data_IF_038307883089
#
_entry.id   IF_038307883089
#
_cell.length_a   1.000
_cell.length_b   1.000
_cell.length_c   1.000
_cell.angle_alpha   90.00
_cell.angle_beta   90.00
_cell.angle_gamma   90.00
#
_symmetry.space_group_name_H-M   'P 1'
#
loop_
_entity.id
_entity.type
_entity.pdbx_description
1 polymer ?
#
# COMPACT_ATOMS: atom_id res chain seq x y z
N UNK A 1 4.50 8.60 -2.91
CA UNK A 1 3.51 9.84 -1.56
C UNK A 1 2.49 9.34 -1.20
N UNK A 2 2.12 10.70 -0.14
CA UNK A 2 0.65 9.90 0.15
C UNK A 2 -0.08 12.13 0.35
N UNK A 3 -1.00 11.75 0.79
CA UNK A 3 -1.90 12.90 0.97
C UNK A 3 -1.62 14.11 1.87
N UNK A 4 -1.33 12.80 2.94
CA UNK A 4 -1.12 13.58 4.63
C UNK A 4 0.33 13.03 5.03
N UNK A 5 1.44 14.02 5.82
CA UNK A 5 2.67 13.41 6.39
C UNK A 5 2.26 12.97 8.25
N UNK A 6 0.39 13.16 8.65
CA UNK A 6 0.73 12.83 10.48
C UNK A 6 -0.91 12.01 10.10
N UNK A 7 -0.70 11.00 10.57
CA UNK A 7 -1.55 10.23 10.90
C UNK A 7 -2.87 10.45 11.73
N UNK A 8 -2.49 11.34 12.68
CA UNK A 8 -3.75 12.38 13.03
C UNK A 8 -4.66 12.65 12.24
N UNK A 9 -4.77 13.43 11.02
CA UNK A 9 -5.60 13.79 9.73
C UNK A 9 -5.83 12.99 8.88
N UNK A 10 -5.48 11.22 9.13
CA UNK A 10 -6.22 10.05 8.12
C UNK A 10 -7.88 10.09 8.06
N UNK A 11 -8.11 10.56 9.43
CA UNK A 11 -10.08 9.83 9.97
C UNK A 11 -10.56 11.16 8.88
N UNK A 12 -10.24 12.43 8.94
CA UNK A 12 -10.60 13.22 8.72
C UNK A 12 -10.27 13.80 6.79
N UNK A 13 -9.24 13.12 6.31
CA UNK A 13 -8.73 13.09 5.29
C UNK A 13 -9.73 12.04 4.40
N UNK A 14 -9.74 10.95 4.87
CA UNK A 14 -11.13 9.77 4.91
C UNK A 14 -12.20 9.93 4.85
N UNK A 15 -12.66 10.63 5.61
CA UNK A 15 -13.96 11.10 5.52
C UNK A 15 -14.47 12.10 4.09
N UNK A 16 -13.45 13.39 4.13
CA UNK A 16 -13.98 14.59 3.11
C UNK A 16 -13.78 13.28 1.58
N UNK A 17 -13.20 12.45 2.03
CA UNK A 17 -13.22 11.43 0.85
C UNK A 17 -14.53 10.84 0.38
N UNK A 18 -15.28 10.83 1.10
CA UNK A 18 -16.04 9.60 1.52
C UNK A 18 -17.89 10.29 0.72
N UNK A 19 -19.12 9.71 1.53
CA UNK A 19 -20.30 10.67 1.15
C UNK A 19 -20.52 11.22 2.39
N UNK A 20 -20.68 12.69 1.76
CA UNK A 20 -21.61 13.62 2.75
C UNK A 20 -22.68 13.10 4.25
N UNK A 21 -22.51 13.10 5.45
CA UNK A 21 -22.81 12.30 6.47
C UNK A 21 -24.50 12.83 6.56
N UNK A 22 -24.80 14.15 5.66
CA UNK A 22 -26.44 14.17 5.26
C UNK A 22 -26.72 13.29 4.30
N UNK A 23 -26.69 13.05 3.61
CA UNK A 23 -26.86 13.29 2.01
C UNK A 23 -26.64 11.71 1.38
N UNK A 24 -25.62 11.32 1.61
CA UNK A 24 -24.96 10.07 1.38
C UNK A 24 -24.25 9.76 0.30
N UNK A 25 -24.10 11.40 -0.50
CA UNK A 25 -23.86 11.80 -2.00
C UNK A 25 -21.96 11.98 -1.72
N UNK A 26 -21.68 12.05 -2.87
CA UNK A 26 -20.34 12.37 -2.69
C UNK A 26 -20.26 13.95 -2.67
N UNK A 27 -19.12 14.72 -1.96
CA UNK A 27 -19.27 16.00 -1.78
C UNK A 27 -17.98 16.37 -2.38
N UNK A 28 -17.91 16.95 -3.88
CA UNK A 28 -16.37 17.93 -4.15
C UNK A 28 -16.35 18.83 -3.40
N UNK A 29 -17.47 19.44 -2.59
CA UNK A 29 -16.52 20.75 -2.01
C UNK A 29 -15.79 19.96 -0.56
N UNK A 30 -16.38 19.12 0.10
CA UNK A 30 -15.72 18.41 1.33
C UNK A 30 -14.25 18.23 1.15
N UNK A 31 -14.42 17.47 -0.14
CA UNK A 31 -12.91 17.22 -1.08
C UNK A 31 -12.00 18.17 -1.10
N UNK A 32 -12.21 19.17 -1.91
CA UNK A 32 -11.50 20.42 -2.20
C UNK A 32 -10.99 21.46 -1.14
N UNK A 33 -12.45 21.05 0.21
CA UNK A 33 -11.93 22.36 0.86
C UNK A 33 -10.52 21.89 1.95
N UNK A 34 -11.03 20.21 2.22
CA UNK A 34 -9.49 19.64 2.59
C UNK A 34 -8.55 19.58 1.69
N UNK A 35 -8.03 19.43 0.44
CA UNK A 35 -7.35 19.98 0.28
C UNK A 35 -6.47 21.48 0.07
N UNK A 36 -7.79 22.27 0.02
CA UNK A 36 -7.29 23.51 0.18
C UNK A 36 -6.57 24.24 1.82
N UNK A 37 -7.46 23.11 2.55
CA UNK A 37 -6.80 23.54 3.91
C UNK A 37 -5.20 22.69 4.54
N UNK A 38 -5.29 21.68 3.33
CA UNK A 38 -4.03 20.97 3.90
C UNK A 38 -2.71 20.70 2.47
N UNK A 39 -2.24 22.03 2.37
CA UNK A 39 -1.34 21.91 0.89
C UNK A 39 -0.09 21.12 1.07
N UNK A 40 0.36 20.35 2.27
CA UNK A 40 1.02 19.40 1.57
C UNK A 40 0.67 18.11 0.58
N UNK A 41 -0.39 17.87 0.75
CA UNK A 41 -1.31 16.94 -0.27
C UNK A 41 -0.93 17.76 -1.47
N UNK A 42 -0.84 18.97 -2.23
CA UNK A 42 -0.77 18.94 -3.70
C UNK A 42 0.01 18.18 -4.24
N UNK A 43 1.35 17.33 -3.94
CA UNK A 43 1.79 15.81 -4.50
C UNK A 43 0.96 15.20 -4.98
N UNK A 44 0.44 14.49 -4.32
CA UNK A 44 -0.25 13.65 -4.63
C UNK A 44 -1.45 14.05 -4.93
N UNK A 45 -2.16 15.30 -5.22
CA UNK A 45 -3.36 15.54 -5.79
C UNK A 45 -3.00 15.36 -7.18
N UNK A 46 -1.62 16.59 -7.57
CA UNK A 46 -1.33 16.40 -8.91
C UNK A 46 -0.98 14.91 -9.37
N UNK A 47 -0.45 14.01 -8.71
CA UNK A 47 -0.78 12.74 -9.30
C UNK A 47 -2.26 11.88 -9.18
N UNK A 48 -2.91 12.15 -8.76
CA UNK A 48 -3.93 11.49 -8.55
C UNK A 48 -4.85 12.18 -9.94
N UNK A 49 -5.17 13.28 -10.12
CA UNK A 49 -5.37 14.32 -11.34
C UNK A 49 -4.77 14.36 -12.85
N UNK A 50 -3.31 13.34 -12.67
CA UNK A 50 -3.07 13.08 -13.78
C UNK A 50 -3.53 11.56 -14.38
N UNK A 51 -2.96 11.55 -15.53
CA UNK A 51 -3.60 10.03 -15.84
C UNK A 51 -3.41 8.72 -15.20
N UNK A 52 -2.34 8.65 -14.81
CA UNK A 52 -2.11 8.13 -13.42
C UNK A 52 -3.22 7.56 -12.36
N UNK A 53 -4.21 8.44 -12.17
CA UNK A 53 -5.19 8.37 -11.72
C UNK A 53 -6.40 7.25 -12.03
N UNK A 54 -6.36 6.75 -13.69
CA UNK A 54 -7.34 6.20 -13.76
C UNK A 54 -6.09 4.82 -14.65
N UNK A 55 -5.67 4.36 -13.91
CA UNK A 55 -4.61 2.69 -14.83
C UNK A 55 -5.57 2.08 -15.02
N UNK A 56 -5.91 1.57 -16.17
CA UNK A 56 -6.44 -0.07 -17.23
C UNK A 56 -6.45 -0.93 -16.21
N UNK A 57 -5.63 -1.80 -15.63
CA UNK A 57 -5.39 -2.54 -15.03
C UNK A 57 -4.13 -2.93 -13.84
N UNK A 58 -4.87 -3.17 -12.75
CA UNK A 58 -3.30 -3.16 -11.21
C UNK A 58 -1.64 -3.70 -12.20
N UNK A 59 -1.95 -4.64 -13.30
CA UNK A 59 -0.74 -4.91 -13.72
C UNK A 59 0.04 -3.38 -14.67
N UNK A 60 -0.58 -3.00 -15.49
CA UNK A 60 -0.31 -1.58 -15.57
C UNK A 60 0.25 -0.16 -14.98
N UNK A 61 -0.15 -0.72 -14.15
CA UNK A 61 0.59 0.31 -12.60
C UNK A 61 1.91 -0.14 -11.78
N UNK A 62 2.68 1.32 -11.65
CA UNK A 62 3.70 0.45 -10.14
C UNK A 62 3.38 0.28 -8.77
N UNK A 63 3.75 -0.11 -7.98
CA UNK A 63 3.62 -0.47 -6.75
C UNK A 63 4.87 0.14 -5.90
N UNK A 64 4.65 0.78 -5.18
CA UNK A 64 5.70 1.36 -4.17
C UNK A 64 5.14 1.48 -2.75
N UNK A 65 6.27 1.46 -1.85
CA UNK A 65 6.46 1.06 -0.34
C UNK A 65 5.60 2.75 0.19
N UNK A 66 6.54 3.34 -0.39
CA UNK A 66 5.92 4.74 -0.05
C UNK A 66 6.79 5.52 0.98
N UNK A 67 6.31 4.98 2.23
CA UNK A 67 7.14 4.95 3.50
C UNK A 67 8.56 5.00 3.14
N UNK A 68 9.49 5.76 4.15
CA UNK A 68 11.06 5.50 4.30
C UNK A 68 10.38 4.19 5.44
N UNK A 69 11.27 3.39 5.06
CA UNK A 69 11.42 1.97 6.07
C UNK A 69 13.38 2.02 6.48
N UNK A 70 13.25 1.67 7.69
CA UNK A 70 14.84 1.14 7.96
C UNK A 70 15.03 -0.71 7.77
N UNK A 71 16.84 -1.13 6.89
CA UNK A 71 17.09 -1.97 7.12
C UNK A 71 18.34 -2.38 7.64
N UNK A 72 18.92 -3.29 8.20
CA UNK A 72 19.90 -3.78 8.71
C UNK A 72 20.74 -4.68 7.98
N UNK A 73 22.27 -4.45 8.16
CA UNK A 73 22.71 -5.86 8.13
C UNK A 73 23.18 -6.40 8.74
N UNK A 74 23.94 -7.63 8.86
CA UNK A 74 24.16 -8.25 9.87
C UNK A 74 25.41 -7.76 10.68
N UNK A 75 26.17 -7.11 10.56
CA UNK A 75 27.43 -6.10 11.40
C UNK A 75 26.33 -5.04 11.92
N UNK A 76 25.50 -5.00 11.58
CA UNK A 76 24.51 -4.16 12.56
C UNK A 76 24.29 -2.52 12.00
N UNK A 77 24.47 -2.54 11.40
CA UNK A 77 24.80 -0.90 9.99
C UNK A 77 23.23 -0.42 9.35
N UNK A 78 22.57 0.23 9.93
CA UNK A 78 21.34 0.66 9.15
C UNK A 78 21.54 1.54 8.03
N UNK A 79 20.52 1.57 6.89
CA UNK A 79 20.03 2.12 6.09
C UNK A 79 18.60 2.25 5.73
N UNK A 80 18.33 3.61 5.39
CA UNK A 80 17.09 3.97 4.92
C UNK A 80 16.92 3.56 4.27
N UNK A 81 15.56 2.81 3.53
CA UNK A 81 14.94 2.53 2.51
C UNK A 81 13.72 2.65 2.06
N UNK A 82 13.26 3.03 0.28
CA UNK A 82 12.13 3.12 -0.11
C UNK A 82 12.23 2.10 -0.84
N UNK A 83 10.81 1.12 -1.06
CA UNK A 83 10.36 0.31 -1.70
C UNK A 83 9.73 0.21 -3.02
N UNK A 84 10.14 -0.15 -4.32
CA UNK A 84 9.72 0.37 -5.51
C UNK A 84 9.56 -0.99 -6.40
N UNK A 85 8.34 -1.73 -6.66
CA UNK A 85 7.62 -2.32 -7.66
C UNK A 85 7.37 -1.89 -8.95
N UNK A 86 8.22 -1.56 -10.16
CA UNK A 86 8.33 -1.08 -11.59
C UNK A 86 7.22 -2.40 -12.92
N UNK A 87 5.83 -1.61 -13.18
CA UNK A 87 5.47 -2.89 -14.19
C UNK A 87 6.10 -2.94 -15.05
N UNK A 88 6.67 -4.58 -15.58
CA UNK A 88 7.18 -5.47 -16.72
C UNK A 88 6.41 -4.92 -18.20
N UNK A 89 4.51 -4.79 -17.69
CA UNK A 89 3.88 -4.87 -18.53
C UNK A 89 3.82 -3.43 -19.15
N UNK A 90 4.28 -2.20 -18.13
CA UNK A 90 4.18 -0.46 -18.80
C UNK A 90 3.32 -0.47 -18.08
N UNK A 91 3.05 0.97 -18.32
CA UNK A 91 2.35 1.63 -17.50
C UNK A 91 0.97 2.28 -19.09
N UNK A 92 0.21 1.92 -17.99
CA UNK A 92 -1.42 2.13 -19.07
C UNK A 92 -2.04 2.71 -18.67
N UNK A 93 -3.41 3.69 -18.68
CA UNK A 93 -3.85 4.57 -18.17
C UNK A 93 -5.46 4.99 -19.09
N UNK A 94 -6.44 4.94 -18.47
CA UNK A 94 -7.70 5.78 -19.25
C UNK A 94 -7.70 7.36 -19.33
N UNK A 95 -8.12 7.53 -20.55
CA UNK A 95 -8.98 8.74 -20.21
C UNK A 95 -10.00 9.13 -19.50
N UNK A 96 -10.53 10.03 -18.69
CA UNK A 96 -11.83 9.96 -18.07
C UNK A 96 -12.94 10.00 -18.79
N UNK A 97 -12.88 10.20 -20.25
CA UNK A 97 -13.89 9.85 -21.03
C UNK A 97 -14.10 8.58 -21.22
N UNK A 98 -13.40 8.19 -21.60
CA UNK A 98 -12.95 6.35 -21.51
C UNK A 98 -13.71 5.67 -20.50
N UNK A 99 -13.10 6.21 -19.50
CA UNK A 99 -13.28 5.63 -17.89
C UNK A 99 -14.95 5.73 -17.39
N UNK A 100 -15.82 6.95 -18.16
CA UNK A 100 -17.01 7.09 -17.60
C UNK A 100 -17.61 6.19 -18.13
N UNK A 101 -17.38 6.01 -19.79
CA UNK A 101 -18.04 4.90 -20.80
C UNK A 101 -17.69 3.36 -20.17
N UNK A 102 -16.76 2.74 -19.34
CA UNK A 102 -16.24 1.42 -19.08
C UNK A 102 -17.06 1.51 -17.65
N UNK A 103 -17.06 2.48 -16.73
CA UNK A 103 -17.87 2.23 -14.85
C UNK A 103 -19.51 2.48 -15.64
N UNK A 104 -20.01 3.15 -16.21
CA UNK A 104 -21.18 2.66 -17.17
C UNK A 104 -21.53 1.83 -17.12
N UNK A 105 -20.85 1.02 -18.36
CA UNK A 105 -21.04 -0.39 -19.24
C UNK A 105 -20.99 -1.65 -17.88
N UNK A 106 -19.54 -1.79 -17.19
CA UNK A 106 -19.14 -2.14 -16.46
C UNK A 106 -18.32 -1.81 -15.14
N UNK A 107 -19.10 -2.62 -13.68
CA UNK A 107 -17.62 -2.28 -12.52
C UNK A 107 -16.58 -3.22 -12.48
N UNK A 108 -16.61 -3.93 -13.38
CA UNK A 108 -15.98 -5.45 -12.85
C UNK A 108 -14.56 -5.04 -13.69
N UNK A 109 -14.40 -4.08 -15.04
CA UNK A 109 -13.33 -4.23 -15.68
C UNK A 109 -11.69 -4.45 -15.29
N UNK A 110 -11.56 -3.65 -13.91
CA UNK A 110 -10.44 -3.73 -13.80
C UNK A 110 -9.99 -5.42 -12.96
N UNK A 111 -10.85 -5.95 -12.56
CA UNK A 111 -10.82 -7.46 -11.55
C UNK A 111 -10.95 -8.20 -13.32
N UNK A 112 -11.71 -8.41 -13.96
CA UNK A 112 -12.07 -8.85 -14.67
C UNK A 112 -10.24 -8.93 -15.96
N UNK A 113 -9.97 -8.17 -15.86
CA UNK A 113 -8.13 -7.59 -16.72
C UNK A 113 -7.39 -8.57 -15.93
N UNK A 114 -7.09 -8.45 -14.81
CA UNK A 114 -5.80 -9.26 -14.01
C UNK A 114 -7.09 -10.75 -13.68
N UNK A 115 -7.47 -10.99 -13.65
CA UNK A 115 -8.33 -12.43 -13.67
C UNK A 115 -7.83 -13.06 -14.83
N UNK A 116 -8.38 -12.71 -16.38
CA UNK A 116 -8.19 -13.34 -17.35
C UNK A 116 -6.62 -13.18 -17.82
N UNK A 117 -6.07 -12.52 -17.34
CA UNK A 117 -4.77 -12.73 -17.73
C UNK A 117 -3.83 -13.78 -17.22
N UNK A 118 -3.88 -13.92 -15.83
CA UNK A 118 -4.13 -15.10 -15.08
C UNK A 118 -4.01 -16.24 -15.48
N UNK A 119 -5.52 -16.50 -16.19
CA UNK A 119 -5.75 -18.21 -16.54
C UNK A 119 -5.55 -18.15 -17.97
N UNK A 120 -5.35 -17.28 -18.90
CA UNK A 120 -4.52 -17.28 -20.12
C UNK A 120 -3.20 -17.36 -20.18
N UNK A 121 -2.84 -17.51 -18.63
CA UNK A 121 -1.07 -17.82 -18.59
C UNK A 121 -0.37 -16.51 -19.17
N UNK A 122 -1.04 -14.92 -19.31
CA UNK A 122 -0.34 -14.26 -18.84
C UNK A 122 0.18 -13.59 -17.52
N UNK A 123 0.74 -13.98 -16.76
CA UNK A 123 1.25 -13.46 -15.79
C UNK A 123 1.78 -11.98 -15.47
N UNK A 124 1.39 -11.80 -15.36
CA UNK A 124 2.03 -10.06 -14.51
C UNK A 124 2.89 -10.09 -13.60
N UNK A 125 4.07 -9.22 -13.67
CA UNK A 125 5.43 -9.14 -13.81
C UNK A 125 5.65 -7.95 -13.36
N UNK A 126 6.68 -7.48 -11.78
CA UNK A 126 7.17 -6.30 -11.34
C UNK A 126 8.42 -6.47 -11.45
N UNK A 127 9.56 -5.71 -11.52
CA UNK A 127 11.07 -5.41 -10.95
C UNK A 127 11.31 -4.50 -9.57
N UNK A 128 11.50 -5.36 -8.81
CA UNK A 128 11.31 -5.30 -7.56
C UNK A 128 12.61 -4.35 -7.14
N UNK A 129 13.15 -2.98 -6.82
CA UNK A 129 14.02 -2.20 -6.69
C UNK A 129 13.81 -1.56 -5.44
N UNK A 130 14.84 -0.95 -4.64
CA UNK A 130 15.14 0.27 -3.37
C UNK A 130 15.95 1.18 -3.88
N UNK A 131 15.50 1.98 -3.31
CA UNK A 131 16.39 3.53 -2.82
C UNK A 131 17.00 2.67 -1.53
N UNK A 132 18.51 3.13 -1.25
CA UNK A 132 19.31 2.97 0.00
C UNK A 132 19.91 4.73 0.42
N UNK A 133 19.28 4.95 1.37
CA UNK A 133 20.49 5.98 2.03
C UNK A 133 20.55 5.77 3.13
N UNK A 134 22.31 6.19 3.33
CA UNK A 134 23.23 5.97 4.56
C UNK A 134 22.07 6.36 5.63
N UNK A 135 22.23 6.42 7.08
CA UNK A 135 21.70 6.54 8.19
C UNK A 135 22.26 8.31 8.50
N UNK A 136 23.65 8.53 8.74
CA UNK A 136 24.05 9.73 8.73
C UNK A 136 24.20 10.91 7.42
N UNK A 137 23.03 10.59 6.08
CA UNK A 137 22.67 11.58 4.90
C UNK A 137 21.47 11.95 5.64
N UNK A 138 20.60 11.17 6.35
CA UNK A 138 18.79 11.69 6.39
C UNK A 138 19.29 12.94 7.15
N UNK A 139 20.07 13.68 7.56
CA UNK A 139 20.39 14.42 8.60
C UNK A 139 20.71 15.84 7.18
N UNK A 140 21.19 15.25 6.38
CA UNK A 140 21.71 16.40 5.29
C UNK A 140 20.60 16.70 4.16
N UNK A 141 19.59 16.07 3.92
CA UNK A 141 18.77 16.29 2.87
C UNK A 141 18.19 17.84 3.32
N UNK A 142 18.05 18.50 2.38
CA UNK A 142 17.16 19.68 1.83
C UNK A 142 15.66 19.43 2.97
N UNK A 143 14.92 18.12 2.50
CA UNK A 143 13.91 17.70 3.24
C UNK A 143 13.56 16.76 4.19
N UNK A 144 12.72 16.72 5.03
CA UNK A 144 12.47 15.49 5.78
C UNK A 144 12.71 14.04 4.90
N UNK A 145 13.67 13.55 4.99
CA UNK A 145 13.39 12.01 4.36
C UNK A 145 12.39 11.24 4.64
N UNK A 146 11.84 11.43 6.13
CA UNK A 146 10.31 10.51 6.85
C UNK A 146 9.26 10.69 6.34
N UNK A 147 9.56 12.65 5.69
CA UNK A 147 7.75 12.87 5.36
C UNK A 147 7.55 12.14 3.69
N UNK A 148 6.19 11.54 4.40
CA UNK A 148 5.48 10.64 3.19
C UNK A 148 5.01 11.48 2.05
N UNK A 149 5.01 13.26 1.58
CA UNK A 149 4.83 13.84 0.60
C UNK A 149 6.25 13.63 -0.33
N UNK A 150 7.18 13.30 0.30
CA UNK A 150 8.43 13.18 -0.36
C UNK A 150 8.91 12.44 -1.05
N UNK A 151 9.39 12.46 -2.31
CA UNK A 151 10.09 11.52 -3.21
C UNK A 151 11.65 11.36 -3.04
N UNK A 152 12.71 10.18 -2.62
CA UNK A 152 13.85 10.62 -2.97
C UNK A 152 14.14 10.73 -4.36
N UNK A 153 15.30 11.98 -4.67
CA UNK A 153 15.50 12.15 -6.46
C UNK A 153 16.42 10.39 -6.77
N UNK A 154 16.28 10.27 -8.22
CA UNK A 154 16.54 8.86 -8.63
C UNK A 154 18.21 9.48 -8.63
N UNK A 155 18.76 10.56 -8.94
CA UNK A 155 19.90 11.01 -9.75
C UNK A 155 21.05 10.98 -8.32
N UNK A 156 20.04 11.80 -6.97
CA UNK A 156 20.45 11.19 -5.52
C UNK A 156 20.89 9.93 -5.16
N UNK A 157 19.93 9.49 -5.01
CA UNK A 157 19.56 7.68 -4.77
C UNK A 157 19.12 7.08 -6.08
N UNK A 158 19.97 6.47 -6.73
CA UNK A 158 19.43 5.24 -7.66
C UNK A 158 18.74 4.14 -7.47
N UNK A 159 17.96 3.62 -8.15
CA UNK A 159 17.67 2.07 -8.22
C UNK A 159 18.09 1.12 -8.24
N UNK A 160 18.25 0.30 -7.47
CA UNK A 160 18.56 -0.98 -6.93
C UNK A 160 17.79 -2.33 -7.34
N UNK A 161 18.31 -2.65 -8.08
CA UNK A 161 17.69 -3.92 -8.55
C UNK A 161 17.64 -5.12 -7.24
N UNK A 162 16.44 -5.38 -6.82
CA UNK A 162 16.50 -6.51 -6.06
C UNK A 162 15.80 -8.14 -6.19
N UNK A 163 14.64 -7.86 -7.41
CA UNK A 163 14.03 -9.45 -7.95
C UNK A 163 12.95 -9.21 -8.25
N UNK A 164 11.81 -9.43 -8.47
CA UNK A 164 10.78 -10.34 -9.33
C UNK A 164 9.84 -10.22 -8.68
N UNK A 165 8.73 -9.84 -8.71
CA UNK A 165 6.88 -10.42 -8.34
C UNK A 165 6.63 -10.90 -9.42
N UNK A 166 5.90 -11.92 -9.26
CA UNK A 166 5.13 -12.44 -10.31
C UNK A 166 3.79 -12.89 -9.56
N UNK A 167 2.93 -13.03 -10.38
CA UNK A 167 1.18 -12.85 -10.31
C UNK A 167 1.19 -14.42 -10.73
N UNK A 168 0.94 -15.18 -10.93
CA UNK A 168 0.47 -16.91 -11.85
C UNK A 168 -0.57 -17.85 -11.06
N UNK A 169 -1.43 -16.77 -9.98
CA UNK A 169 -2.17 -18.11 -9.78
C UNK A 169 -3.25 -17.01 -9.10
N UNK A 170 -4.55 -16.98 -9.59
CA UNK A 170 -5.91 -17.14 -8.86
C UNK A 170 -6.42 -17.20 -7.65
N UNK A 171 -7.06 -16.69 -6.47
CA UNK A 171 -7.96 -17.56 -5.78
C UNK A 171 -8.44 -18.55 -6.03
N UNK A 172 -8.41 -19.32 -5.48
CA UNK A 172 -9.70 -20.83 -5.86
C UNK A 172 -11.23 -20.26 -5.48
N UNK A 173 -11.15 -19.25 -3.69
CA UNK A 173 -12.14 -18.30 -3.61
C UNK A 173 -11.88 -17.12 -3.07
N UNK A 174 -12.75 -16.42 -3.84
CA UNK A 174 -12.36 -14.96 -3.88
C UNK A 174 -12.61 -14.19 -1.81
N UNK A 175 -13.75 -14.77 -1.47
CA UNK A 175 -13.64 -14.37 0.10
C UNK A 175 -12.82 -14.53 1.22
N UNK A 176 -12.92 -15.93 0.98
CA UNK A 176 -11.60 -16.40 1.67
C UNK A 176 -10.43 -16.01 1.97
N UNK A 177 -9.81 -15.90 0.40
CA UNK A 177 -8.47 -15.74 -0.38
C UNK A 177 -8.43 -14.02 -0.03
N UNK A 178 -9.23 -13.31 -0.82
CA UNK A 178 -9.28 -12.17 -0.58
C UNK A 178 -9.81 -11.02 0.51
N UNK A 179 -11.00 -11.53 0.81
CA UNK A 179 -12.21 -10.22 1.28
C UNK A 179 -11.45 -10.21 2.74
N UNK A 180 -10.97 -11.95 3.41
CA UNK A 180 -10.12 -12.27 4.49
C UNK A 180 -8.78 -12.14 4.79
N UNK A 181 -8.30 -11.44 3.54
CA UNK A 181 -6.84 -10.80 3.86
C UNK A 181 -6.52 -9.91 4.43
N UNK A 182 -5.19 -9.90 5.37
CA UNK A 182 -5.17 -9.13 6.18
C UNK A 182 -3.86 -8.77 6.18
N UNK A 183 -3.31 -7.48 5.64
CA UNK A 183 -2.11 -6.84 5.77
C UNK A 183 -2.06 -5.97 6.34
N UNK A 184 -0.90 -5.96 7.69
CA UNK A 184 -0.25 -5.02 8.01
C UNK A 184 0.76 -4.52 8.20
N UNK A 185 1.29 -3.00 8.28
CA UNK A 185 2.70 -2.90 8.47
C UNK A 185 3.52 -3.31 9.10
N UNK A 186 2.89 -3.64 10.31
CA UNK A 186 3.47 -3.96 11.29
C UNK A 186 4.55 -5.45 11.34
N UNK A 187 3.90 -6.37 10.51
CA UNK A 187 4.24 -7.40 10.02
C UNK A 187 5.75 -7.23 9.65
N UNK A 188 6.92 -7.38 10.15
CA UNK A 188 8.11 -7.22 9.11
C UNK A 188 9.00 -8.75 9.99
N UNK A 189 10.00 -8.91 8.84
CA UNK A 189 10.90 -10.04 8.98
C UNK A 189 12.86 -9.34 9.56
N UNK A 190 12.71 -10.03 10.35
CA UNK A 190 14.41 -9.34 11.08
C UNK A 190 15.09 -9.17 9.69
N UNK A 191 15.59 -7.89 9.83
CA UNK A 191 16.09 -6.94 9.13
C UNK A 191 15.45 -5.78 8.36
N UNK A 192 14.11 -6.00 8.41
CA UNK A 192 13.46 -4.40 8.12
C UNK A 192 12.98 -4.08 9.15
N UNK A 193 12.46 -3.03 9.46
CA UNK A 193 12.36 -2.32 10.44
C UNK A 193 11.90 -0.85 9.92
N UNK A 194 11.08 -0.39 10.88
CA UNK A 194 10.30 1.22 10.40
C UNK A 194 11.44 2.38 11.04
N UNK A 195 10.62 3.34 10.24
CA UNK A 195 11.33 4.69 10.07
C UNK A 195 10.68 5.97 10.97
N UNK A 196 11.16 6.52 11.81
CA UNK A 196 10.01 7.69 12.11
C UNK A 196 9.11 8.58 11.29
N UNK A 197 8.90 8.30 10.31
CA UNK A 197 7.46 8.65 9.89
C UNK A 197 5.76 8.69 10.12
N UNK A 198 5.50 9.30 10.44
CA UNK A 198 4.54 9.78 11.18
C UNK A 198 3.46 9.29 10.84
N UNK A 199 3.13 9.09 9.85
CA UNK A 199 1.89 8.28 9.05
C UNK A 199 2.55 6.85 8.86
N UNK A 200 3.93 6.30 8.88
CA UNK A 200 4.20 4.80 9.06
C UNK A 200 3.70 4.26 10.30
N UNK A 201 3.88 5.51 11.81
CA UNK A 201 3.98 4.92 12.45
C UNK A 201 2.21 4.90 13.19
N UNK A 202 1.49 5.26 12.17
CA UNK A 202 0.13 5.67 13.18
C UNK A 202 -0.37 4.20 12.11
N UNK A 203 0.56 3.72 11.30
CA UNK A 203 -0.17 2.43 10.50
C UNK A 203 0.13 1.00 11.28
N UNK A 204 1.24 0.81 12.18
CA UNK A 204 1.62 -0.28 12.87
C UNK A 204 0.58 -0.64 13.94
N UNK A 205 -0.14 0.31 14.41
CA UNK A 205 -0.77 0.38 15.00
C UNK A 205 -2.41 0.06 14.41
N UNK A 206 -2.83 0.90 13.55
CA UNK A 206 -3.99 0.95 12.99
C UNK A 206 -4.89 -0.66 11.92
N UNK A 207 -3.75 -1.22 11.50
CA UNK A 207 -4.35 -2.22 10.60
C UNK A 207 -4.62 -3.38 11.91
N UNK A 208 -3.43 -3.78 12.63
CA UNK A 208 -4.13 -4.70 13.51
C UNK A 208 -5.39 -4.90 14.38
N UNK A 209 -5.38 -3.43 14.49
CA UNK A 209 -6.81 -2.81 15.20
C UNK A 209 -7.75 -3.62 14.49
N UNK A 210 -7.84 -2.66 13.50
CA UNK A 210 -9.31 -2.91 12.15
C UNK A 210 -9.62 -4.41 12.02
N UNK A 211 -8.25 -5.25 11.87
CA UNK A 211 -8.12 -6.83 11.85
C UNK A 211 -9.40 -7.30 12.92
N UNK A 212 -8.42 -7.10 13.84
CA UNK A 212 -9.17 -7.39 15.30
C UNK A 212 -10.94 -6.87 15.32
N UNK A 213 -11.23 -6.26 14.82
CA UNK A 213 -12.43 -5.47 14.50
C UNK A 213 -13.28 -6.05 13.30
N UNK A 214 -13.01 -6.24 12.05
CA UNK A 214 -13.19 -7.06 11.14
C UNK A 214 -13.44 -8.23 10.83
N UNK A 215 -12.12 -9.04 11.34
CA UNK A 215 -11.92 -10.46 11.28
C UNK A 215 -11.96 -10.86 12.50
N UNK A 216 -11.96 -11.03 13.43
CA UNK A 216 -11.87 -11.34 14.83
C UNK A 216 -10.85 -11.33 15.49
N UNK A 217 -10.83 -11.95 16.45
CA UNK A 217 -9.24 -12.34 17.52
C UNK A 217 -8.37 -12.85 16.70
N UNK A 218 -7.94 -14.03 15.89
CA UNK A 218 -7.40 -14.93 15.45
C UNK A 218 -7.80 -14.92 13.82
N UNK A 219 -8.15 -13.33 13.18
CA UNK A 219 -7.86 -13.15 11.65
C UNK A 219 -6.35 -14.11 11.37
N UNK A 220 -5.35 -13.88 11.74
CA UNK A 220 -4.14 -14.73 11.30
C UNK A 220 -4.09 -15.94 11.33
N UNK A 221 -4.57 -16.92 11.77
CA UNK A 221 -4.82 -18.07 11.72
C UNK A 221 -5.85 -17.84 10.22
N UNK A 222 -6.14 -17.44 9.92
CA UNK A 222 -7.92 -17.78 8.53
C UNK A 222 -6.27 -18.34 7.64
N UNK A 223 -6.88 -18.80 5.89
CA UNK A 223 -5.94 -19.33 5.56
C UNK A 223 -5.45 -18.40 4.50
N UNK A 224 -5.20 -17.38 4.35
CA UNK A 224 -4.66 -15.95 3.82
C UNK A 224 -3.83 -15.52 4.59
N UNK A 225 -4.11 -15.55 5.28
CA UNK A 225 -3.19 -14.87 6.63
C UNK A 225 -1.79 -15.29 7.26
N UNK A 226 -2.67 -17.47 7.68
CA UNK A 226 -1.62 -17.84 8.06
C UNK A 226 -0.06 -17.67 7.99
N UNK A 227 1.10 -17.64 8.50
CA UNK A 227 2.23 -17.51 8.16
C UNK A 227 2.78 -19.37 7.81
N UNK A 228 3.18 -19.50 6.09
CA UNK A 228 3.32 -20.82 5.51
C UNK A 228 5.04 -21.28 5.95
N UNK A 229 5.59 -20.25 5.58
CA UNK A 229 6.85 -19.91 6.12
C UNK A 229 7.92 -19.87 7.31
N UNK A 230 6.78 -20.12 8.34
CA UNK A 230 7.16 -19.94 9.55
C UNK A 230 7.06 -20.96 10.71
N UNK A 231 7.14 -21.44 11.78
CA UNK A 231 6.37 -21.88 13.06
C UNK A 231 6.27 -20.60 13.88
N UNK A 232 4.67 -20.49 14.16
CA UNK A 232 4.10 -19.68 15.28
C UNK A 232 4.07 -20.02 16.32
N UNK A 233 5.25 -19.21 17.46
CA UNK A 233 5.71 -19.48 18.15
C UNK A 233 5.32 -18.10 19.38
N UNK A 234 4.12 -18.49 20.42
CA UNK A 234 3.96 -17.24 21.17
C UNK A 234 2.93 -17.62 22.19
N UNK A 235 3.03 -16.65 23.83
CA UNK A 235 1.93 -17.13 25.11
C UNK A 235 0.73 -16.78 24.61
N UNK A 236 0.30 -16.74 23.41
CA UNK A 236 -1.23 -16.00 23.15
C UNK A 236 -2.05 -17.16 23.37
N UNK A 237 -3.36 -17.06 23.81
CA UNK A 237 -4.47 -18.15 24.50
C UNK A 237 -5.60 -17.74 24.26
N UNK A 238 -6.42 -18.74 23.72
CA UNK A 238 -8.30 -18.20 24.02
C UNK A 238 -8.80 -17.11 22.91
N UNK A 239 -9.69 -16.84 23.27
CA UNK A 239 -10.49 -15.97 21.94
C UNK A 239 -11.46 -16.34 21.07
N UNK A 240 -12.38 -15.83 20.62
CA UNK A 240 -13.55 -16.31 19.81
C UNK A 240 -12.38 -16.74 18.10
N UNK A 241 -13.50 -18.29 18.03
CA UNK A 241 -13.01 -18.53 16.50
C UNK A 241 -11.72 -19.27 16.61
N UNK A 242 -10.98 -20.15 17.21
CA UNK A 242 -10.08 -20.21 17.82
C UNK A 242 -9.91 -21.89 17.30
N UNK A 243 -9.82 -22.07 16.28
CA UNK A 243 -9.49 -23.43 16.34
C UNK A 243 -8.34 -24.69 15.87
N UNK A 244 -7.33 -23.82 15.91
CA UNK A 244 -6.36 -24.28 16.56
C UNK A 244 -5.74 -24.42 17.64
N UNK A 245 -5.00 -25.78 17.89
CA UNK A 245 -4.63 -26.18 19.07
C UNK A 245 -3.11 -25.32 19.44
N UNK A 246 -2.92 -25.36 20.83
CA UNK A 246 -1.28 -24.66 21.34
C UNK A 246 -0.34 -25.67 21.05
#
# INVERSE_FOLDING_TARGET
VFFIRDGYKFPDFIRTQKRHPKTNLRSPEAMFDFWAAQPESVHQVTILMSDRGIPVSPMHMNGYGSHTFSMWNKEGKRHWVKFHFKTQQGIKNYTNETSEKIIGSTREKYQEELYNAIEEGNFPKWKMYIQAMPEEEAGQQSYNPFDLTKVWPHDDYPLIEVGELEMNRNPENYFQMIENAAFSPSNVVPGIGFSPDKMLQARIFSYADAHRYRLGTHYEALPANAPKNSKVNHYHKDGAMRFFTN
#
